data_IF_999543173486
#
_entry.id   IF_999543173486
#
_cell.length_a   1.000
_cell.length_b   1.000
_cell.length_c   1.000
_cell.angle_alpha   90.00
_cell.angle_beta   90.00
_cell.angle_gamma   90.00
#
_symmetry.space_group_name_H-M   'P 1'
#
loop_
_entity.id
_entity.type
_entity.pdbx_description
1 polymer ?
#
# COMPACT_ATOMS: atom_id res chain seq x y z
N UNK A 1 4.22 -12.63 5.09
CA UNK A 1 4.40 -11.11 5.39
C UNK A 1 5.70 -11.18 5.71
N UNK A 2 7.24 -10.41 4.69
CA UNK A 2 8.06 -10.41 5.02
C UNK A 2 8.79 -9.73 6.39
N UNK A 3 10.08 -10.58 7.07
CA UNK A 3 10.42 -9.99 8.43
C UNK A 3 10.69 -8.62 8.25
N UNK A 4 11.28 -8.32 7.14
CA UNK A 4 11.99 -6.34 6.83
C UNK A 4 11.21 -5.97 7.04
N UNK A 5 9.82 -6.01 6.66
CA UNK A 5 8.31 -5.27 6.57
C UNK A 5 7.98 -4.96 8.06
N UNK A 6 7.99 -5.74 8.78
CA UNK A 6 7.78 -6.20 10.77
C UNK A 6 7.78 -5.53 10.85
N UNK A 7 9.49 -4.61 10.84
CA UNK A 7 10.23 -3.56 11.50
C UNK A 7 9.87 -2.31 10.83
N UNK A 8 8.67 -2.00 10.50
CA UNK A 8 8.50 -0.67 9.61
C UNK A 8 7.16 -0.14 10.07
N UNK A 9 6.22 -1.40 10.89
CA UNK A 9 4.99 -0.97 11.16
C UNK A 9 5.00 -0.10 12.39
N UNK A 10 4.09 1.08 12.27
CA UNK A 10 3.47 1.48 13.26
C UNK A 10 2.07 1.08 13.81
N UNK A 11 1.64 1.54 15.26
CA UNK A 11 0.33 1.18 15.23
C UNK A 11 -1.24 2.77 15.04
N UNK A 12 -1.36 1.74 13.96
CA UNK A 12 -2.69 2.87 13.72
C UNK A 12 -3.47 3.49 14.30
N UNK A 13 -3.58 2.84 15.68
CA UNK A 13 -4.40 3.61 17.11
C UNK A 13 -3.89 4.66 17.63
N UNK A 14 -2.41 4.44 17.64
CA UNK A 14 -1.30 5.02 18.59
C UNK A 14 -0.99 6.25 18.08
N UNK A 15 -0.77 6.13 16.55
CA UNK A 15 0.08 7.01 15.28
C UNK A 15 1.38 6.30 15.57
N UNK A 16 2.27 7.30 14.48
CA UNK A 16 3.65 6.63 14.02
C UNK A 16 4.85 6.71 14.99
N UNK A 17 4.60 7.45 16.06
CA UNK A 17 5.67 7.13 17.14
C UNK A 17 5.77 5.65 17.89
N UNK A 18 4.93 4.57 17.87
CA UNK A 18 4.33 3.69 18.55
C UNK A 18 4.43 2.68 17.41
N UNK A 19 5.74 2.05 17.72
CA UNK A 19 5.70 0.40 17.13
C UNK A 19 5.01 -0.71 17.07
N UNK A 20 4.65 -1.55 16.05
CA UNK A 20 4.18 -2.98 16.77
C UNK A 20 5.13 -3.68 16.96
N UNK A 21 4.82 -4.69 17.90
CA UNK A 21 5.68 -5.81 18.32
C UNK A 21 5.09 -6.82 17.50
N UNK A 22 6.08 -7.94 17.06
CA UNK A 22 5.46 -9.29 15.97
C UNK A 22 5.98 -10.21 17.64
N UNK A 23 4.62 -10.99 17.40
CA UNK A 23 4.74 -12.44 18.03
C UNK A 23 3.90 -13.30 17.27
N UNK A 24 5.32 -14.09 16.29
CA UNK A 24 5.24 -15.09 15.34
C UNK A 24 4.67 -16.24 16.13
N UNK A 25 4.12 -17.14 15.37
CA UNK A 25 3.57 -18.64 15.50
C UNK A 25 4.18 -19.19 14.68
N UNK A 26 3.99 -19.14 13.39
CA UNK A 26 4.80 -19.45 12.23
C UNK A 26 5.36 -18.94 11.30
N UNK A 27 6.33 -19.18 10.62
CA UNK A 27 7.58 -18.39 9.90
C UNK A 27 7.90 -19.41 9.24
N UNK A 28 8.09 -18.93 7.73
CA UNK A 28 8.72 -19.61 6.82
C UNK A 28 9.30 -19.00 5.77
N UNK A 29 10.70 -18.92 5.24
CA UNK A 29 11.37 -17.86 4.43
C UNK A 29 11.24 -16.91 4.71
N UNK A 30 11.45 -16.61 6.11
CA UNK A 30 11.61 -15.05 6.62
C UNK A 30 10.44 -14.33 6.59
N UNK A 31 8.79 -15.46 6.37
CA UNK A 31 7.65 -14.86 6.40
C UNK A 31 6.70 -15.12 7.34
N UNK A 32 6.13 -14.29 7.82
CA UNK A 32 5.38 -14.69 8.96
C UNK A 32 4.29 -14.97 8.16
N UNK A 33 3.62 -16.15 8.56
CA UNK A 33 2.33 -16.93 8.32
C UNK A 33 1.19 -16.72 9.36
N UNK A 34 1.72 -17.03 10.40
CA UNK A 34 0.61 -17.06 11.29
C UNK A 34 1.50 -16.29 12.49
N UNK A 35 0.48 -15.49 13.24
CA UNK A 35 1.12 -14.63 14.53
C UNK A 35 0.04 -13.38 14.52
N UNK A 36 0.62 -12.37 15.47
CA UNK A 36 0.17 -11.69 15.77
C UNK A 36 1.17 -10.22 16.13
N UNK A 37 0.70 -8.81 15.97
CA UNK A 37 1.30 -7.59 16.32
C UNK A 37 0.83 -7.00 17.20
N UNK A 38 1.04 -6.42 18.61
CA UNK A 38 1.07 -5.69 19.31
C UNK A 38 1.46 -4.36 19.72
N UNK A 39 0.80 -3.48 20.32
CA UNK A 39 0.84 -2.20 20.58
C UNK A 39 1.18 -2.60 21.54
N UNK A 40 2.45 -1.97 22.64
CA UNK A 40 3.04 -1.65 23.96
C UNK A 40 2.17 -0.83 24.39
N UNK A 41 1.41 0.70 24.10
CA UNK A 41 0.81 1.43 24.07
C UNK A 41 -0.82 1.23 24.62
N UNK A 42 -1.38 0.92 23.71
CA UNK A 42 -3.22 0.68 23.78
C UNK A 42 -3.10 -0.68 23.58
N UNK A 43 -2.33 -1.46 23.71
CA UNK A 43 -2.24 -3.11 24.16
C UNK A 43 -3.26 -3.58 23.01
N UNK A 44 -3.61 -3.07 21.54
CA UNK A 44 -4.26 -3.27 20.59
C UNK A 44 -3.50 -4.53 20.16
N UNK A 45 -3.99 -5.68 19.41
CA UNK A 45 -3.45 -6.36 18.75
C UNK A 45 -4.54 -6.50 16.72
N UNK A 46 -3.27 -6.56 16.22
CA UNK A 46 -3.71 -6.82 14.52
C UNK A 46 -2.99 -8.31 14.30
N UNK A 47 -4.00 -9.46 13.87
CA UNK A 47 -3.59 -10.70 13.85
C UNK A 47 -3.10 -10.94 11.84
N UNK A 48 -2.03 -11.88 11.83
CA UNK A 48 -1.45 -12.26 10.46
C UNK A 48 -2.13 -13.56 10.68
N UNK A 49 -2.86 -13.84 9.47
CA UNK A 49 -2.92 -15.29 9.31
C UNK A 49 -3.04 -15.33 7.66
N UNK A 50 -2.29 -16.97 7.42
CA UNK A 50 -1.53 -17.28 5.97
C UNK A 50 -1.18 -16.18 5.38
N UNK A 51 -0.37 -15.40 6.16
CA UNK A 51 0.66 -14.50 5.38
C UNK A 51 -0.27 -13.03 5.35
N UNK A 52 -1.07 -12.96 5.56
CA UNK A 52 -1.76 -11.39 5.63
C UNK A 52 -2.16 -10.70 6.76
N UNK A 53 -1.82 -9.67 6.91
CA UNK A 53 -1.97 -8.75 8.17
C UNK A 53 -3.34 -7.95 8.24
N UNK A 54 -4.13 -8.26 9.08
CA UNK A 54 -5.12 -7.13 9.51
C UNK A 54 -4.65 -5.89 10.43
N UNK A 55 -5.11 -5.21 9.80
CA UNK A 55 -3.96 -3.71 10.55
C UNK A 55 -5.31 -2.63 10.79
N UNK A 56 -6.70 -3.31 10.44
CA UNK A 56 -7.87 -2.24 10.65
C UNK A 56 -8.11 -1.68 12.16
N UNK A 57 -8.05 -0.42 12.62
CA UNK A 57 -8.45 -0.44 14.19
C UNK A 57 -9.71 -0.83 14.48
N UNK A 58 -10.05 -0.94 15.54
CA UNK A 58 -11.54 -1.66 16.01
C UNK A 58 -12.03 -0.39 16.02
N UNK A 59 -14.21 -0.66 15.88
CA UNK A 59 -14.43 -1.94 15.85
C UNK A 59 -14.05 -2.43 14.35
N UNK A 60 -13.47 -3.46 13.79
CA UNK A 60 -13.47 -3.56 12.50
C UNK A 60 -14.40 -5.05 12.16
N UNK A 61 -15.17 -4.71 11.54
CA UNK A 61 -16.45 -5.64 11.01
C UNK A 61 -15.07 -7.05 10.19
N UNK A 62 -15.63 -8.21 10.08
CA UNK A 62 -15.73 -9.61 9.40
C UNK A 62 -14.82 -9.00 8.50
N UNK A 63 -13.71 -9.40 8.00
CA UNK A 63 -12.96 -9.57 6.45
C UNK A 63 -13.81 -10.53 5.78
N UNK A 64 -14.75 -9.87 4.93
CA UNK A 64 -15.93 -10.39 4.03
C UNK A 64 -14.56 -11.03 3.37
N UNK A 65 -14.87 -12.53 2.39
CA UNK A 65 -14.35 -13.19 1.78
C UNK A 65 -14.72 -13.14 0.82
N UNK A 66 -14.50 -12.16 -0.07
CA UNK A 66 -15.12 -11.92 -1.83
C UNK A 66 -14.60 -13.29 -2.32
N UNK A 67 -16.46 -13.46 -2.96
CA UNK A 67 -16.33 -14.78 -3.57
C UNK A 67 -15.55 -14.84 -4.67
N UNK A 68 -14.38 -15.15 -5.30
CA UNK A 68 -13.14 -15.43 -6.27
C UNK A 68 -12.16 -14.95 -6.00
N UNK A 69 -11.31 -15.05 -4.53
CA UNK A 69 -10.27 -14.35 -3.99
C UNK A 69 -9.33 -14.58 -4.91
N UNK A 70 -9.54 -16.09 -5.84
CA UNK A 70 -8.15 -16.88 -6.44
C UNK A 70 -8.31 -16.43 -7.89
N UNK A 71 -9.47 -15.18 -8.53
CA UNK A 71 -8.89 -14.28 -9.02
C UNK A 71 -7.55 -13.14 -8.95
N UNK A 72 -7.02 -13.53 -10.40
CA UNK A 72 -6.01 -12.63 -10.05
C UNK A 72 -6.45 -11.39 -10.66
N UNK A 73 -7.41 -10.88 -10.81
CA UNK A 73 -7.69 -9.52 -11.34
C UNK A 73 -6.91 -9.87 -12.63
N UNK A 74 -7.63 -9.03 -14.01
CA UNK A 74 -7.62 -9.14 -15.20
C UNK A 74 -5.77 -9.05 -15.45
N UNK A 75 -5.68 -10.10 -16.20
CA UNK A 75 -4.06 -9.97 -16.89
C UNK A 75 -3.86 -8.83 -17.92
N UNK A 76 -2.87 -7.65 -17.10
CA UNK A 76 -3.51 -6.23 -17.13
C UNK A 76 -1.30 -5.69 -17.14
N UNK A 77 -0.73 -6.66 -17.88
CA UNK A 77 0.93 -6.44 -18.08
C UNK A 77 1.43 -4.75 -18.18
N UNK A 78 0.39 -4.23 -19.12
CA UNK A 78 0.66 -3.05 -19.39
C UNK A 78 0.45 -2.08 -18.41
N UNK A 79 -0.64 -2.16 -17.57
CA UNK A 79 -0.65 -1.14 -16.64
C UNK A 79 0.41 -1.33 -15.34
N UNK A 80 0.67 -2.64 -15.37
CA UNK A 80 2.27 -2.98 -14.30
C UNK A 80 3.18 -2.37 -15.13
N UNK A 81 3.50 -2.15 -16.48
CA UNK A 81 4.63 -1.20 -16.68
C UNK A 81 4.72 0.21 -16.65
N UNK A 82 2.96 0.47 -16.71
CA UNK A 82 3.13 1.89 -16.56
C UNK A 82 3.09 2.05 -15.34
N UNK A 83 2.69 1.54 -14.31
CA UNK A 83 2.91 2.04 -12.95
C UNK A 83 4.41 1.74 -12.48
N UNK A 84 5.07 1.06 -12.65
CA UNK A 84 6.40 0.74 -12.53
C UNK A 84 6.93 1.92 -12.70
N UNK A 85 6.99 2.48 -14.76
CA UNK A 85 7.27 3.59 -14.85
C UNK A 85 7.07 4.89 -14.13
N UNK A 86 6.35 4.99 -13.34
CA UNK A 86 5.42 6.10 -12.88
C UNK A 86 6.25 6.22 -11.00
N UNK A 87 6.13 5.10 -10.70
CA UNK A 87 6.87 4.86 -9.30
C UNK A 87 8.41 5.57 -9.47
N UNK A 88 8.48 5.07 -10.56
CA UNK A 88 10.17 5.59 -10.50
C UNK A 88 11.51 5.02 -10.03
N UNK A 89 11.10 3.64 -9.43
CA UNK A 89 11.79 2.58 -8.75
C UNK A 89 12.75 1.96 -9.76
N UNK A 90 14.11 1.92 -10.22
CA UNK A 90 14.63 1.56 -11.16
C UNK A 90 15.34 -0.10 -10.65
N UNK A 91 15.25 0.20 -9.37
CA UNK A 91 16.29 -1.81 -8.72
C UNK A 91 15.79 -1.41 -7.29
N UNK A 92 16.19 -2.58 -6.44
CA UNK A 92 16.36 -2.23 -4.85
C UNK A 92 18.11 -1.85 -4.49
N UNK A 93 17.80 -1.95 -2.86
CA UNK A 93 17.16 -2.21 -1.96
C UNK A 93 15.79 -1.14 -1.82
N UNK A 94 15.00 -1.68 -1.88
CA UNK A 94 13.60 -0.84 -1.36
C UNK A 94 12.25 -1.61 -1.08
N UNK A 95 11.45 -0.79 -0.37
CA UNK A 95 9.80 -1.51 -0.22
C UNK A 95 9.04 0.16 -0.86
N UNK A 96 8.45 -0.66 -1.75
CA UNK A 96 6.60 -0.27 -2.43
C UNK A 96 5.60 -0.19 -1.70
N UNK A 97 4.66 0.81 -1.79
CA UNK A 97 3.51 0.58 -0.96
C UNK A 97 2.46 0.93 -2.20
N UNK A 98 1.84 0.15 -2.42
CA UNK A 98 0.38 -0.38 -3.17
C UNK A 98 -0.89 -0.15 -2.63
N UNK A 99 -1.74 0.43 -2.82
CA UNK A 99 -3.01 0.23 -1.90
C UNK A 99 -4.16 0.64 -2.77
N UNK A 100 -5.47 -0.23 -2.91
CA UNK A 100 -6.33 -0.21 -3.90
C UNK A 100 -6.15 -1.29 -4.82
N UNK A 101 -6.86 -0.45 -5.89
CA UNK A 101 -6.91 -1.28 -7.32
C UNK A 101 -4.92 -1.59 -7.79
N UNK A 102 -3.94 -0.70 -7.55
CA UNK A 102 -2.73 -0.94 -7.55
C UNK A 102 -1.87 -2.34 -7.09
N UNK A 103 -2.29 -2.29 -5.64
CA UNK A 103 -2.23 -3.98 -4.99
C UNK A 103 -2.09 -4.99 -5.81
N UNK A 104 -2.84 -5.18 -6.47
CA UNK A 104 -3.17 -6.37 -7.39
C UNK A 104 -1.82 -6.58 -8.32
N UNK A 105 -0.73 -5.18 -8.74
CA UNK A 105 0.02 -5.83 -9.45
C UNK A 105 1.34 -5.64 -8.89
N UNK A 106 1.11 -6.47 -7.40
CA UNK A 106 2.18 -6.50 -6.75
C UNK A 106 3.44 -7.35 -7.18
N UNK A 107 2.31 -8.99 -7.18
CA UNK A 107 3.28 -9.50 -7.98
C UNK A 107 4.03 -9.60 -8.82
N UNK A 108 3.43 -8.94 -10.25
CA UNK A 108 4.16 -8.33 -11.29
C UNK A 108 5.32 -7.27 -11.32
N UNK A 109 5.22 -6.29 -10.14
CA UNK A 109 6.51 -5.85 -9.88
C UNK A 109 7.41 -5.92 -9.03
N UNK A 110 7.55 -7.12 -8.61
CA UNK A 110 9.05 -7.76 -7.85
C UNK A 110 9.65 -8.46 -8.70
N UNK A 111 8.47 -8.82 -9.79
CA UNK A 111 9.40 -9.34 -10.98
C UNK A 111 10.01 -8.72 -12.06
N UNK A 112 9.45 -7.38 -11.80
CA UNK A 112 9.96 -6.15 -13.13
C UNK A 112 11.14 -5.82 -12.47
N UNK A 113 10.87 -5.16 -10.98
CA UNK A 113 11.94 -4.48 -10.23
C UNK A 113 12.96 -5.31 -9.24
N UNK A 114 14.12 -5.41 -9.73
CA UNK A 114 14.74 -6.64 -9.12
C UNK A 114 15.39 -5.93 -7.65
N UNK A 115 15.28 -7.11 -6.95
CA UNK A 115 15.65 -6.37 -4.94
C UNK A 115 14.41 -5.70 -4.25
N UNK A 116 13.32 -5.62 -4.63
CA UNK A 116 12.35 -4.53 -3.86
C UNK A 116 11.45 -5.88 -2.98
N UNK A 117 11.05 -5.15 -2.20
CA UNK A 117 9.06 -5.36 -1.31
C UNK A 117 8.45 -4.41 -2.19
N UNK A 118 7.61 -5.25 -1.91
CA UNK A 118 6.27 -4.67 -2.05
C UNK A 118 5.40 -4.63 -1.24
N UNK A 119 4.74 -4.32 -0.63
CA UNK A 119 3.61 -4.11 0.37
C UNK A 119 2.37 -3.58 -0.17
N UNK A 120 1.30 -4.74 -0.16
CA UNK A 120 0.26 -4.46 -1.17
C UNK A 120 -0.99 -4.21 -0.19
N UNK A 121 -1.65 -2.96 0.07
CA UNK A 121 -2.97 -2.80 0.85
C UNK A 121 -4.41 -2.86 0.17
N UNK A 122 -4.79 -4.03 0.19
CA UNK A 122 -6.50 -4.34 -0.18
C UNK A 122 -7.27 -5.72 0.40
N UNK A 123 -8.15 -6.05 0.50
CA UNK A 123 -8.72 -6.99 1.43
C UNK A 123 -9.33 -8.16 0.72
N UNK A 124 -9.38 -7.80 -0.57
CA UNK A 124 -9.40 -8.83 -1.32
C UNK A 124 -8.20 -9.57 -1.99
N UNK A 125 -7.11 -9.26 -1.27
CA UNK A 125 -5.45 -10.23 -1.55
C UNK A 125 -5.68 -11.12 -0.20
N UNK A 126 -6.49 -11.11 0.65
CA UNK A 126 -6.63 -12.24 1.71
C UNK A 126 -7.25 -13.65 1.35
N UNK A 127 -6.13 -14.59 1.74
CA UNK A 127 -6.65 -15.75 0.90
C UNK A 127 -5.58 -16.10 0.09
N UNK A 128 -4.84 -15.30 -0.84
CA UNK A 128 -4.01 -15.79 -2.27
C UNK A 128 -2.72 -16.41 -1.69
N UNK A 129 -2.42 -16.95 -2.31
CA UNK A 129 -0.87 -17.48 -2.00
C UNK A 129 0.29 -16.49 -1.71
N UNK A 130 0.78 -17.02 -1.33
CA UNK A 130 2.33 -16.02 -0.76
C UNK A 130 3.29 -16.11 -2.29
N UNK A 131 3.73 -14.91 -2.37
CA UNK A 131 4.81 -14.14 -3.18
C UNK A 131 6.03 -13.99 -2.55
N UNK A 132 6.97 -14.10 -3.31
CA UNK A 132 8.43 -13.91 -2.92
C UNK A 132 8.32 -12.20 -3.23
N UNK A 133 9.02 -11.47 -2.80
CA UNK A 133 8.61 -9.88 -2.65
C UNK A 133 7.60 -9.24 -2.02
N UNK A 134 6.18 -10.08 -1.98
CA UNK A 134 5.49 -9.27 -1.46
C UNK A 134 4.12 -9.53 -0.30
N UNK A 135 4.14 -8.66 0.52
CA UNK A 135 3.43 -8.53 1.85
C UNK A 135 2.43 -7.95 1.70
N UNK A 136 1.21 -9.13 1.86
CA UNK A 136 0.03 -8.58 1.59
C UNK A 136 -0.63 -8.25 3.01
N UNK A 137 -1.68 -7.14 3.29
CA UNK A 137 -2.38 -6.99 4.23
C UNK A 137 -3.14 -5.79 4.31
N UNK A 138 -4.02 -5.58 5.14
CA UNK A 138 -5.32 -4.39 4.94
C UNK A 138 -4.89 -3.42 6.09
N UNK A 139 -5.36 -2.41 5.81
CA UNK A 139 -5.53 -1.09 7.01
C UNK A 139 -6.40 -0.47 6.91
N UNK A 140 -6.83 0.51 7.72
CA UNK A 140 -8.13 1.39 7.90
C UNK A 140 -7.65 2.73 7.62
N UNK A 141 -8.33 3.93 7.68
CA UNK A 141 -7.71 5.21 7.43
C UNK A 141 -5.77 5.97 7.61
N UNK A 142 -5.23 5.29 8.54
CA UNK A 142 -3.85 5.36 9.27
C UNK A 142 -3.42 4.50 8.49
N UNK A 143 -2.41 4.64 8.00
CA UNK A 143 -1.28 4.02 7.15
C UNK A 143 -0.60 3.26 8.51
N UNK A 144 0.00 1.83 8.31
CA UNK A 144 0.58 1.10 9.77
C UNK A 144 2.17 1.32 9.78
N UNK A 145 1.94 2.42 9.09
CA UNK A 145 3.83 2.63 9.22
C UNK A 145 4.05 3.53 9.45
N UNK A 146 5.68 3.59 9.88
CA UNK A 146 6.61 4.62 10.06
C UNK A 146 6.60 5.53 8.99
N UNK A 147 7.09 7.03 9.23
CA UNK A 147 7.50 7.94 8.44
C UNK A 147 8.67 7.73 7.64
N UNK A 148 8.50 8.15 6.61
CA UNK A 148 9.66 7.50 5.47
C UNK A 148 9.89 6.33 5.28
N UNK A 149 9.25 5.67 5.39
CA UNK A 149 9.46 3.99 5.05
C UNK A 149 9.29 3.48 3.47
N UNK A 150 8.84 4.19 2.29
CA UNK A 150 8.72 3.39 0.97
C UNK A 150 9.43 4.26 0.28
N UNK A 151 9.98 3.36 -0.66
CA UNK A 151 10.88 4.31 -1.92
C UNK A 151 9.84 4.53 -3.18
N UNK A 152 8.59 4.65 -2.75
CA UNK A 152 7.34 4.51 -4.18
C UNK A 152 5.81 4.08 -3.38
N UNK A 153 5.32 5.02 -3.83
CA UNK A 153 3.51 4.80 -3.16
C UNK A 153 2.91 5.14 -4.22
N UNK A 154 1.96 3.86 -4.18
CA UNK A 154 0.70 4.06 -5.38
C UNK A 154 -0.52 3.59 -4.80
N UNK A 155 -1.65 4.75 -4.80
CA UNK A 155 -2.95 5.08 -4.18
C UNK A 155 -3.87 4.94 -5.13
N UNK A 156 -5.04 3.93 -5.00
CA UNK A 156 -6.04 3.30 -6.16
C UNK A 156 -6.71 4.00 -5.37
N UNK A 157 -8.37 3.22 -5.89
CA UNK A 157 -9.99 3.83 -5.58
C UNK A 157 -9.82 3.39 -4.66
N UNK A 158 -10.48 4.33 -3.42
CA UNK A 158 -10.92 4.22 -2.04
C UNK A 158 -9.48 4.55 -1.13
N UNK A 159 -8.49 4.88 -1.89
CA UNK A 159 -7.09 5.02 -0.95
C UNK A 159 -6.43 6.76 -1.65
N UNK A 160 -7.49 7.29 -2.04
CA UNK A 160 -7.23 8.60 -2.98
C UNK A 160 -6.79 9.97 -2.33
N UNK A 161 -7.64 10.90 -2.22
CA UNK A 161 -7.40 12.17 -1.50
C UNK A 161 -7.52 12.05 -0.15
N UNK A 162 -8.05 10.93 0.72
CA UNK A 162 -8.01 11.09 2.04
C UNK A 162 -6.76 10.51 2.60
N UNK A 163 -6.08 10.05 1.97
CA UNK A 163 -4.88 9.47 2.49
C UNK A 163 -3.12 9.72 1.77
N UNK A 164 -3.96 11.24 1.50
CA UNK A 164 -3.04 11.94 0.31
C UNK A 164 -1.89 12.34 1.75
N UNK A 165 -2.21 12.72 2.60
CA UNK A 165 -1.38 12.98 3.55
C UNK A 165 -0.87 12.06 4.25
N UNK A 166 -1.26 11.06 4.34
CA UNK A 166 -0.38 9.68 5.20
C UNK A 166 0.81 9.22 4.40
N UNK A 167 0.40 9.07 2.83
CA UNK A 167 0.77 8.73 1.71
C UNK A 167 2.09 9.39 1.60
N UNK A 168 2.37 10.84 1.66
CA UNK A 168 3.15 11.45 1.86
C UNK A 168 4.27 11.56 3.31
N UNK A 169 3.38 11.00 4.19
CA UNK A 169 4.11 10.94 5.61
C UNK A 169 4.99 9.66 5.20
N UNK A 170 4.74 8.45 5.18
CA UNK A 170 5.04 7.05 4.15
C UNK A 170 6.26 7.24 3.54
N UNK A 171 6.06 7.93 2.57
CA UNK A 171 6.81 8.17 1.34
C UNK A 171 8.38 8.39 1.81
N UNK A 172 9.19 7.84 0.98
CA UNK A 172 11.15 8.63 1.91
C UNK A 172 11.18 9.84 0.86
N UNK A 173 11.72 10.52 1.42
CA UNK A 173 12.46 12.03 0.85
C UNK A 173 12.78 11.36 -0.98
N UNK A 174 12.44 12.53 -1.41
CA UNK A 174 12.34 12.08 -2.96
C UNK A 174 11.80 10.53 -3.66
N UNK A 175 11.16 10.06 -3.30
CA UNK A 175 10.24 9.49 -3.65
C UNK A 175 8.93 9.77 -4.16
N UNK A 176 8.54 9.00 -5.46
CA UNK A 176 7.71 9.57 -6.27
C UNK A 176 5.92 8.75 -5.41
N UNK A 177 4.99 9.70 -5.28
CA UNK A 177 3.69 9.14 -4.55
C UNK A 177 2.86 9.58 -6.27
N UNK A 178 2.50 7.98 -6.39
CA UNK A 178 1.28 8.42 -7.62
C UNK A 178 -0.25 7.76 -6.92
N UNK A 179 -0.87 8.47 -7.97
CA UNK A 179 -2.23 8.47 -7.50
C UNK A 179 -2.92 8.17 -8.47
N UNK A 180 -4.01 7.11 -8.74
CA UNK A 180 -4.83 6.38 -9.86
C UNK A 180 -6.05 6.86 -9.42
N UNK A 181 -6.83 7.76 -10.46
CA UNK A 181 -8.13 8.02 -10.34
C UNK A 181 -8.86 7.49 -11.44
N UNK A 182 -10.63 6.88 -11.15
CA UNK A 182 -11.08 6.30 -11.55
C UNK A 182 -11.40 6.96 -13.18
N UNK A 183 -11.63 6.24 -14.20
CA UNK A 183 -11.56 6.07 -15.66
C UNK A 183 -12.74 7.46 -15.96
N UNK A 184 -12.15 8.22 -16.46
CA UNK A 184 -13.13 9.37 -16.81
C UNK A 184 -14.02 9.18 -17.75
N UNK A 185 -14.22 8.09 -18.77
CA UNK A 185 -15.20 7.16 -19.33
C UNK A 185 -16.53 6.67 -18.71
N UNK A 186 -15.86 6.07 -17.29
CA UNK A 186 -16.90 5.65 -16.77
C UNK A 186 -17.33 6.64 -15.10
N UNK A 187 -16.41 7.50 -15.16
CA UNK A 187 -17.33 8.81 -14.03
C UNK A 187 -16.89 9.81 -14.58
N UNK A 188 -17.88 10.89 -15.01
CA UNK A 188 -17.98 11.83 -15.99
C UNK A 188 -16.95 12.94 -15.09
N UNK A 189 -17.34 12.65 -13.77
CA UNK A 189 -16.36 13.92 -13.11
C UNK A 189 -14.85 13.67 -12.46
N UNK A 190 -13.92 13.06 -13.29
CA UNK A 190 -13.02 12.06 -12.90
C UNK A 190 -12.25 13.79 -13.17
N UNK A 191 -12.09 14.71 -13.98
CA UNK A 191 -11.59 15.90 -14.38
C UNK A 191 -11.39 16.75 -13.17
N UNK A 192 -12.69 16.69 -12.53
CA UNK A 192 -12.72 17.62 -11.61
C UNK A 192 -11.83 17.37 -10.33
N UNK A 193 -12.37 16.12 -10.03
CA UNK A 193 -11.23 15.27 -9.24
C UNK A 193 -9.89 15.16 -9.03
N UNK A 194 -9.28 15.38 -10.43
CA UNK A 194 -7.97 15.44 -10.83
C UNK A 194 -7.65 16.96 -10.20
N UNK A 195 -8.21 17.83 -10.68
CA UNK A 195 -7.79 19.34 -11.02
C UNK A 195 -7.99 19.88 -9.24
N UNK A 196 -8.93 18.99 -8.62
CA UNK A 196 -8.88 19.09 -7.46
C UNK A 196 -7.85 18.46 -6.23
N UNK A 197 -7.36 17.53 -6.67
CA UNK A 197 -6.42 16.55 -6.36
C UNK A 197 -4.95 17.38 -6.53
N UNK A 198 -4.81 17.35 -7.78
CA UNK A 198 -3.73 18.72 -8.28
C UNK A 198 -3.63 19.94 -6.96
N UNK A 199 -4.80 20.91 -6.78
CA UNK A 199 -4.53 21.93 -6.36
C UNK A 199 -4.05 21.61 -5.01
N UNK A 200 -4.54 20.56 -4.06
CA UNK A 200 -4.30 19.70 -3.00
C UNK A 200 -2.77 19.49 -2.73
N UNK A 201 -2.09 19.28 -4.06
CA UNK A 201 -1.03 19.00 -3.73
C UNK A 201 0.07 20.00 -3.97
N UNK A 202 -0.18 20.83 -4.70
CA UNK A 202 0.51 21.95 -4.41
C UNK A 202 0.09 23.22 -3.54
N UNK A 203 -0.85 23.10 -2.41
CA UNK A 203 -0.93 23.71 -1.48
C UNK A 203 -0.15 23.04 -0.47
N UNK A 204 0.13 22.33 -0.64
CA UNK A 204 1.31 21.37 0.54
C UNK A 204 2.50 21.45 -0.17
N UNK A 205 2.43 22.35 -0.86
CA UNK A 205 3.77 22.74 -1.22
C UNK A 205 4.67 21.59 -2.01
N UNK A 206 3.91 20.35 -2.95
CA UNK A 206 4.88 19.40 -3.41
C UNK A 206 4.30 19.62 -4.82
N UNK A 207 5.29 19.00 -5.72
CA UNK A 207 5.24 19.44 -6.94
C UNK A 207 4.65 18.21 -7.85
N UNK A 208 3.83 18.60 -8.97
CA UNK A 208 3.27 17.43 -9.44
C UNK A 208 4.73 17.93 -11.20
N UNK A 209 4.71 16.25 -10.95
CA UNK A 209 5.62 15.94 -12.04
C UNK A 209 5.11 15.55 -13.24
N UNK A 210 3.80 14.78 -13.37
CA UNK A 210 3.13 14.40 -14.46
C UNK A 210 1.41 14.27 -13.94
N UNK A 211 0.55 15.18 -14.79
CA UNK A 211 -0.69 15.11 -14.46
C UNK A 211 -1.04 14.25 -15.79
N UNK A 212 -1.96 13.66 -16.05
CA UNK A 212 -3.22 13.26 -16.99
C UNK A 212 -4.10 12.51 -16.83
N UNK A 213 -5.51 12.23 -17.61
CA UNK A 213 -6.57 12.13 -17.42
C UNK A 213 -6.83 10.89 -15.95
N UNK A 214 -6.27 10.19 -15.63
CA UNK A 214 -6.26 9.51 -14.13
C UNK A 214 -5.04 9.15 -13.62
N UNK A 215 -4.25 9.96 -13.47
CA UNK A 215 -3.22 9.71 -12.98
C UNK A 215 -2.40 11.33 -11.89
N UNK A 216 -2.17 11.30 -11.13
CA UNK A 216 -0.81 12.82 -10.48
C UNK A 216 0.12 11.68 -9.89
N UNK A 217 0.94 12.42 -10.19
CA UNK A 217 2.62 11.97 -9.62
C UNK A 217 3.41 13.16 -8.86
N UNK A 218 3.50 13.00 -7.65
CA UNK A 218 4.17 13.68 -6.69
C UNK A 218 5.69 13.41 -6.09
N UNK A 219 6.17 14.15 -6.20
CA UNK A 219 8.04 14.38 -5.27
C UNK A 219 7.26 14.39 -4.10
N UNK A 220 8.11 13.59 -3.13
CA UNK A 220 7.95 14.36 -1.86
C UNK A 220 9.53 15.13 -1.55
#
# INVERSE_FOLDING_TARGET
>A
MHLLVTDRLACPLCGPEFGLILLSDRVEDRRVLEGSFGCANCRERYPVRGGFGDFRPPPAGPLEAEPGSDDPGPDDPEGALRLAAMIGVREGPGTLLLAGAPARQADRLVVMIEGVEVVALHPGLRGRREVAGVSRMHAGEALPFYASTFRGVALGEGWGESHLDEAFRVAAPGSRVVVELPDPGQVPATADRRDALAAKVTRRGREVLLETDRLIVVVR
#
